data_IF_559431940959
#
_entry.id   IF_559431940959
#
_cell.length_a   1.000
_cell.length_b   1.000
_cell.length_c   1.000
_cell.angle_alpha   90.00
_cell.angle_beta   90.00
_cell.angle_gamma   90.00
#
_symmetry.space_group_name_H-M   'P 1'
#
loop_
_entity.id
_entity.type
_entity.pdbx_description
1 polymer ?
#
# COMPACT_ATOMS: atom_id res chain seq x y z
N UNK A 1 6.90 -22.47 -36.78
CA UNK A 1 7.90 -21.98 -35.36
C UNK A 1 7.06 -20.74 -34.70
N UNK A 2 6.07 -21.52 -33.80
CA UNK A 2 5.89 -20.62 -32.22
C UNK A 2 6.68 -20.16 -31.43
N UNK A 3 7.05 -18.79 -31.49
CA UNK A 3 8.27 -18.11 -30.91
C UNK A 3 6.83 -17.77 -29.17
N UNK A 4 8.14 -18.19 -28.42
CA UNK A 4 7.71 -18.37 -27.42
C UNK A 4 7.56 -16.95 -26.25
N UNK A 5 6.24 -16.38 -26.23
CA UNK A 5 6.06 -15.25 -24.97
C UNK A 5 6.58 -15.36 -23.56
N UNK A 6 7.37 -14.99 -23.63
CA UNK A 6 8.75 -15.28 -22.58
C UNK A 6 7.44 -14.28 -21.54
N UNK A 7 6.83 -14.33 -20.45
CA UNK A 7 6.68 -14.24 -19.43
C UNK A 7 6.28 -12.65 -19.50
N UNK A 8 5.57 -11.97 -19.91
CA UNK A 8 5.33 -10.60 -19.28
C UNK A 8 5.22 -10.99 -17.73
N UNK A 9 6.31 -9.91 -17.13
CA UNK A 9 6.31 -9.93 -15.65
C UNK A 9 5.48 -8.96 -15.41
N UNK A 10 4.09 -9.32 -15.11
CA UNK A 10 3.34 -8.94 -14.25
C UNK A 10 3.92 -8.15 -13.42
N UNK A 11 4.28 -6.98 -12.74
CA UNK A 11 5.04 -6.39 -11.46
C UNK A 11 4.38 -6.73 -10.87
N UNK A 12 5.05 -7.60 -9.88
CA UNK A 12 4.36 -7.84 -8.21
C UNK A 12 3.90 -6.78 -7.94
N UNK A 13 1.69 -6.64 -7.81
CA UNK A 13 1.66 -5.90 -7.14
C UNK A 13 1.83 -4.92 -6.77
N UNK A 14 1.22 -3.55 -7.76
CA UNK A 14 1.77 -1.94 -7.31
C UNK A 14 2.03 -1.87 -5.88
N UNK A 15 2.83 -1.34 -5.10
CA UNK A 15 2.61 -1.11 -3.90
C UNK A 15 2.96 0.93 -3.85
N UNK A 16 2.42 2.12 -2.82
CA UNK A 16 2.72 3.60 -3.57
C UNK A 16 3.03 3.73 -2.16
N UNK A 17 4.31 4.41 -1.50
CA UNK A 17 4.57 4.95 -0.35
C UNK A 17 4.35 6.60 -0.36
N UNK A 18 4.03 6.69 0.44
CA UNK A 18 3.61 8.50 0.57
C UNK A 18 4.14 8.48 1.93
N UNK A 19 5.22 9.64 2.10
CA UNK A 19 5.05 10.32 3.44
C UNK A 19 3.93 11.54 3.44
N UNK A 20 3.31 11.60 4.53
CA UNK A 20 2.47 12.87 5.60
C UNK A 20 3.31 13.57 5.68
N UNK A 21 3.13 14.96 5.86
CA UNK A 21 3.36 16.22 6.60
C UNK A 21 4.11 15.88 7.66
N UNK A 22 3.67 15.04 8.59
CA UNK A 22 4.27 15.22 10.18
C UNK A 22 5.72 14.29 10.12
N UNK A 23 5.82 13.22 8.89
CA UNK A 23 7.23 12.32 8.97
C UNK A 23 6.07 11.26 8.88
N UNK A 24 4.79 11.12 8.84
CA UNK A 24 3.85 9.67 9.18
C UNK A 24 4.43 9.23 7.58
N UNK A 25 4.30 7.68 7.77
CA UNK A 25 4.15 7.09 6.21
C UNK A 25 2.98 6.51 6.24
N UNK A 26 2.40 6.32 4.64
CA UNK A 26 1.39 5.16 4.88
C UNK A 26 1.53 4.51 3.36
N UNK A 27 1.16 3.42 3.09
CA UNK A 27 1.02 3.00 1.87
C UNK A 27 -0.16 2.77 1.22
N UNK A 28 -0.22 2.93 0.09
CA UNK A 28 -1.68 2.75 -0.93
C UNK A 28 -1.34 1.16 -1.39
N UNK A 29 -2.20 0.56 -1.75
CA UNK A 29 -2.12 -0.78 -2.58
C UNK A 29 -3.91 -1.78 -2.76
N UNK A 30 -4.07 -1.96 -3.49
CA UNK A 30 -5.46 -2.24 -4.44
C UNK A 30 -6.35 -1.45 -3.80
N UNK A 31 -5.93 -0.28 -3.64
CA UNK A 31 -7.19 1.19 -4.09
C UNK A 31 -7.30 0.87 -1.79
N UNK A 32 -6.74 0.69 -1.32
CA UNK A 32 -6.35 0.44 0.17
C UNK A 32 -5.34 1.17 0.99
N UNK A 33 -5.59 1.75 1.67
CA UNK A 33 -5.14 2.86 2.59
C UNK A 33 -4.40 2.28 3.84
N UNK A 34 -2.87 1.79 3.79
CA UNK A 34 -2.58 0.87 5.23
C UNK A 34 -1.51 2.18 5.92
N UNK A 35 -1.62 2.72 6.87
CA UNK A 35 -0.81 3.22 7.92
C UNK A 35 0.57 2.19 8.06
N UNK A 36 1.15 2.89 8.58
CA UNK A 36 2.41 1.63 9.56
C UNK A 36 2.64 1.72 10.82
N UNK A 37 2.01 0.73 10.70
CA UNK A 37 2.60 0.22 12.55
C UNK A 37 4.11 -0.16 12.99
N UNK A 38 4.60 -1.19 12.55
CA UNK A 38 6.34 -1.68 13.39
C UNK A 38 7.41 -1.29 12.05
N UNK A 39 8.25 -1.03 12.02
CA UNK A 39 9.60 -1.27 11.55
C UNK A 39 10.53 -2.48 12.30
N UNK A 40 10.71 -3.32 11.65
CA UNK A 40 11.25 -4.81 12.33
C UNK A 40 12.97 -4.81 11.77
N UNK A 41 13.91 -5.63 12.00
CA UNK A 41 15.04 -6.01 10.79
C UNK A 41 15.55 -4.28 10.82
N UNK A 42 15.75 -3.89 11.78
CA UNK A 42 16.35 -2.37 11.20
C UNK A 42 15.94 -1.82 10.22
N UNK A 43 14.57 -1.34 10.32
CA UNK A 43 13.80 -0.64 9.08
C UNK A 43 13.37 -1.43 7.77
N UNK A 44 14.11 -2.59 7.81
CA UNK A 44 14.26 -3.66 6.18
C UNK A 44 12.25 -3.86 6.54
N UNK A 45 12.08 -4.73 7.17
CA UNK A 45 10.44 -5.22 7.09
C UNK A 45 9.89 -4.61 8.18
N UNK A 46 8.84 -3.98 7.40
CA UNK A 46 7.74 -2.77 8.03
C UNK A 46 6.57 -3.76 8.10
N UNK A 47 5.82 -3.70 8.64
CA UNK A 47 3.88 -4.21 9.10
C UNK A 47 3.24 -3.28 9.14
N UNK A 48 2.33 -3.52 8.07
CA UNK A 48 1.36 -2.09 7.53
C UNK A 48 -0.02 -2.39 7.81
N UNK A 49 -0.92 -1.77 8.81
CA UNK A 49 -2.32 -2.43 8.93
C UNK A 49 -3.11 -1.44 7.90
N UNK A 50 -4.51 -1.81 7.86
CA UNK A 50 -5.23 -1.00 7.10
C UNK A 50 -5.91 0.07 7.67
N UNK A 51 -6.16 1.26 7.31
CA UNK A 51 -6.44 2.72 8.06
C UNK A 51 -7.63 2.25 8.92
N UNK A 52 -8.57 1.76 8.77
CA UNK A 52 -9.81 1.42 9.17
C UNK A 52 -9.44 0.11 10.01
N UNK A 53 -8.55 -0.10 10.74
CA UNK A 53 -7.88 -0.85 11.14
C UNK A 53 -8.57 -1.20 13.14
N UNK A 54 -8.78 0.69 13.12
CA UNK A 54 -9.86 0.55 14.57
C UNK A 54 -11.21 0.57 14.51
N UNK A 55 -11.89 0.67 13.40
CA UNK A 55 -13.41 -0.15 12.76
C UNK A 55 -13.29 -1.33 12.38
N UNK A 56 -12.32 -2.85 13.49
CA UNK A 56 -12.37 -4.21 13.07
C UNK A 56 -11.62 -4.31 11.71
N UNK A 57 -11.33 -3.28 10.72
CA UNK A 57 -10.62 -4.05 9.57
C UNK A 57 -9.35 -4.71 10.16
N UNK A 58 -9.27 -6.19 9.53
CA UNK A 58 -7.74 -6.93 10.13
C UNK A 58 -6.79 -7.25 8.84
N UNK A 59 -7.09 -6.92 7.63
CA UNK A 59 -5.97 -6.59 6.81
C UNK A 59 -4.96 -5.93 6.54
N UNK A 60 -3.75 -6.33 6.87
CA UNK A 60 -1.99 -6.57 7.04
C UNK A 60 -1.63 -6.65 5.80
N UNK A 61 -0.22 -5.47 5.61
CA UNK A 61 0.45 -5.55 4.40
C UNK A 61 1.73 -5.53 5.11
N UNK A 62 2.29 -6.71 4.39
CA UNK A 62 4.40 -6.81 4.80
C UNK A 62 5.15 -6.33 3.97
N UNK A 63 5.90 -5.67 4.16
CA UNK A 63 7.24 -5.13 3.14
C UNK A 63 8.62 -5.63 3.56
N UNK A 64 9.19 -5.79 2.77
CA UNK A 64 10.64 -6.07 3.06
C UNK A 64 11.40 -4.81 2.26
N UNK A 65 12.37 -4.18 2.51
CA UNK A 65 12.80 -3.11 2.16
C UNK A 65 12.33 -2.69 0.50
N UNK A 66 10.85 -1.87 0.78
CA UNK A 66 10.40 -1.21 -0.15
C UNK A 66 9.32 -2.15 -1.06
N UNK A 67 9.86 -3.52 -0.88
CA UNK A 67 8.80 -4.44 -1.65
C UNK A 67 8.20 -5.18 -1.11
N UNK A 68 6.69 -5.60 -1.49
CA UNK A 68 5.26 -6.30 -1.01
C UNK A 68 6.20 -7.90 -1.07
N UNK A 69 6.34 -8.51 0.32
CA UNK A 69 6.74 -9.70 0.64
C UNK A 69 5.02 -10.53 0.70
N UNK A 70 4.30 -10.10 1.62
CA UNK A 70 3.09 -10.70 2.04
C UNK A 70 2.11 -9.79 2.37
N UNK A 71 0.78 -10.10 2.38
CA UNK A 71 -0.27 -9.68 2.74
C UNK A 71 -1.67 -10.65 3.25
N UNK A 72 -2.26 -9.71 4.02
CA UNK A 72 -3.91 -10.27 4.46
C UNK A 72 -4.52 -9.37 4.22
N UNK A 73 -5.48 -9.92 2.59
CA UNK A 73 -6.35 -8.88 1.87
C UNK A 73 -7.65 -8.87 2.49
N UNK A 74 -8.13 -9.42 3.75
CA UNK A 74 -9.33 -9.21 4.57
C UNK A 74 -10.04 -8.06 5.01
N UNK A 75 -11.27 -7.00 3.62
CA UNK A 75 -11.40 -5.98 4.01
C UNK A 75 -12.97 -5.96 4.80
N UNK A 76 -12.98 -5.26 5.73
CA UNK A 76 -14.53 -5.55 6.29
C UNK A 76 -15.30 -3.97 5.58
N UNK A 77 -14.56 -3.67 4.62
CA UNK A 77 -14.96 -2.64 3.74
C UNK A 77 -14.36 -2.65 2.32
N UNK A 78 -15.55 -1.42 1.92
CA UNK A 78 -15.09 -1.36 0.37
C UNK A 78 -13.93 -0.29 0.12
N UNK A 79 -13.05 -0.31 -1.31
CA UNK A 79 -11.88 0.18 -1.24
C UNK A 79 -12.79 1.70 -1.75
N UNK A 80 -11.57 2.37 -1.61
CA UNK A 80 -11.66 3.78 -0.91
C UNK A 80 -12.74 4.50 -1.87
N UNK A 81 -13.22 5.71 -1.18
CA UNK A 81 -13.76 7.16 -1.54
C UNK A 81 -13.31 7.87 -1.45
N UNK A 82 -12.37 8.03 -0.73
CA UNK A 82 -11.77 9.31 -0.60
C UNK A 82 -10.07 9.64 -0.75
N UNK A 83 -9.77 9.12 -1.99
CA UNK A 83 -8.08 9.85 -2.73
C UNK A 83 -8.24 10.91 -3.53
N UNK A 84 -9.30 12.09 -2.62
CA UNK A 84 -9.48 13.18 -3.71
C UNK A 84 -8.58 14.01 -3.10
N UNK A 85 -8.23 14.07 -1.61
CA UNK A 85 -7.18 15.38 -1.66
C UNK A 85 -6.07 15.68 -1.24
N UNK A 86 -5.54 15.06 -1.77
CA UNK A 86 -4.23 15.13 -1.86
C UNK A 86 -3.62 15.86 -3.61
N UNK A 87 -4.15 15.32 -4.68
CA UNK A 87 -4.17 15.72 -5.98
C UNK A 87 -5.04 16.95 -6.42
N UNK A 88 -5.36 17.66 -5.58
CA UNK A 88 -6.94 18.86 -5.81
C UNK A 88 -5.70 20.21 -4.91
N UNK A 89 -4.42 20.14 -4.59
CA UNK A 89 -3.74 21.20 -4.33
C UNK A 89 -2.72 22.32 -5.46
N UNK A 90 -2.80 21.64 -6.89
CA UNK A 90 -1.65 21.88 -8.07
C UNK A 90 -2.77 22.69 -8.88
N UNK A 91 -4.45 22.56 -8.88
CA UNK A 91 -4.84 23.18 -10.02
C UNK A 91 -5.77 24.10 -9.28
N UNK A 92 -5.20 25.61 -8.73
CA UNK A 92 -5.26 26.71 -9.30
C UNK A 92 -4.31 27.33 -9.62
N UNK A 93 -4.89 28.22 -10.92
CA UNK A 93 -4.22 28.76 -11.44
C UNK A 93 -2.86 30.19 -11.57
#
# INVERSE_FOLDING_TARGET
>A
MRAALSHVDVPRSLITLFRGRTGSYYLVHDGFKYNRHVMIMGGLKTRWRCARHKKGCKAVVYTYDGVLISRKNEHNHTQFEKIKTEFKLNLTC
#
